data_IF_996795693425
#
_entry.id   IF_996795693425
#
_cell.length_a   1.000
_cell.length_b   1.000
_cell.length_c   1.000
_cell.angle_alpha   90.00
_cell.angle_beta   90.00
_cell.angle_gamma   90.00
#
_symmetry.space_group_name_H-M   'P 1'
#
loop_
_entity.id
_entity.type
_entity.pdbx_description
1 polymer ?
#
# COMPACT_ATOMS: atom_id res chain seq x y z
N UNK A 1 10.03 8.60 13.72
CA UNK A 1 10.05 8.06 13.12
C UNK A 1 10.63 6.51 14.15
N UNK A 2 11.95 6.88 13.79
CA UNK A 2 12.78 5.85 15.57
C UNK A 2 11.18 5.43 16.16
N UNK A 3 10.56 5.61 16.88
CA UNK A 3 9.75 5.63 17.83
C UNK A 3 8.59 4.69 17.43
N UNK A 4 8.19 4.17 16.21
CA UNK A 4 7.38 3.60 15.04
C UNK A 4 7.75 2.69 15.32
N UNK A 5 8.70 2.60 14.60
CA UNK A 5 10.09 1.37 13.93
C UNK A 5 10.04 0.74 15.38
N UNK A 6 10.78 1.07 16.34
CA UNK A 6 10.72 0.33 17.65
C UNK A 6 9.41 0.05 18.48
N UNK A 7 8.36 0.93 17.93
CA UNK A 7 7.24 0.59 18.85
C UNK A 7 6.48 -0.94 17.88
N UNK A 8 7.15 -0.81 16.47
CA UNK A 8 6.51 -2.01 15.68
C UNK A 8 7.48 -3.65 15.90
N UNK A 9 8.58 -2.97 16.13
CA UNK A 9 8.95 -4.17 16.62
C UNK A 9 9.29 -4.95 18.62
N UNK A 10 8.93 -4.19 19.02
CA UNK A 10 8.93 -4.56 20.57
C UNK A 10 7.75 -5.59 20.52
N UNK A 11 6.49 -4.51 19.90
CA UNK A 11 5.21 -5.10 20.65
C UNK A 11 4.34 -5.18 19.26
N UNK A 12 4.67 -5.80 18.11
CA UNK A 12 3.92 -5.96 17.15
C UNK A 12 2.65 -5.97 16.95
N UNK A 13 2.29 -6.88 18.16
CA UNK A 13 0.60 -7.26 18.18
C UNK A 13 -0.15 -6.14 18.57
N UNK A 14 0.44 -5.04 19.36
CA UNK A 14 -0.49 -3.60 19.86
C UNK A 14 0.00 -2.32 18.62
N UNK A 15 1.20 -2.56 18.04
CA UNK A 15 1.45 -1.63 16.98
C UNK A 15 0.80 -1.95 15.41
N UNK A 16 0.61 -3.21 14.88
CA UNK A 16 -0.13 -3.17 13.37
C UNK A 16 -1.65 -2.51 13.94
N UNK A 17 -2.86 -3.05 14.66
CA UNK A 17 -3.99 -2.13 14.72
C UNK A 17 -3.71 -0.39 14.58
N UNK A 18 -2.42 0.07 15.19
CA UNK A 18 -2.45 1.42 15.33
C UNK A 18 -2.10 1.87 13.95
N UNK A 19 -1.08 1.22 13.50
CA UNK A 19 -0.58 1.53 12.44
C UNK A 19 -1.48 1.73 11.20
N UNK A 20 -2.37 0.50 11.02
CA UNK A 20 -3.32 0.74 9.93
C UNK A 20 -4.15 2.02 10.35
N UNK A 21 -4.63 2.45 11.58
CA UNK A 21 -5.45 3.71 11.67
C UNK A 21 -4.83 4.98 11.51
N UNK A 22 -3.18 4.96 11.90
CA UNK A 22 -2.60 5.78 11.43
C UNK A 22 -2.87 6.11 9.29
N UNK A 23 -2.18 4.97 8.71
CA UNK A 23 -2.25 5.10 7.57
C UNK A 23 -3.76 5.75 7.01
N UNK A 24 -4.73 4.95 7.84
CA UNK A 24 -6.23 5.35 7.14
C UNK A 24 -6.43 6.88 7.72
N UNK A 25 -5.93 7.00 8.86
CA UNK A 25 -6.26 8.54 9.07
C UNK A 25 -5.43 9.33 8.06
N UNK A 26 -3.83 9.28 7.73
CA UNK A 26 -3.08 10.14 7.03
C UNK A 26 -3.66 9.84 5.34
N UNK A 27 -4.18 9.05 5.31
CA UNK A 27 -4.76 9.01 3.74
C UNK A 27 -5.74 10.20 3.31
N UNK A 28 -6.91 9.78 4.32
CA UNK A 28 -7.95 11.30 4.52
C UNK A 28 -7.62 12.38 4.74
N UNK A 29 -5.82 12.41 5.32
CA UNK A 29 -5.80 14.42 5.38
C UNK A 29 -5.16 14.45 4.07
N UNK A 30 -4.61 13.84 3.06
CA UNK A 30 -4.00 13.36 1.67
C UNK A 30 -5.43 13.67 0.88
N UNK A 31 -6.29 13.51 0.83
CA UNK A 31 -7.73 13.46 0.07
C UNK A 31 -8.45 15.07 0.53
N UNK A 32 -8.33 15.62 1.50
CA UNK A 32 -8.56 16.30 1.91
C UNK A 32 -8.51 17.68 1.23
N UNK A 33 -8.72 18.92 0.55
CA UNK A 33 -7.79 19.85 -0.08
C UNK A 33 -8.20 20.84 0.81
N UNK A 34 -7.11 21.69 1.95
CA UNK A 34 -7.04 22.94 3.04
C UNK A 34 -7.86 23.91 2.31
N UNK A 35 -8.02 24.00 0.84
CA UNK A 35 -8.24 25.65 0.49
C UNK A 35 -8.98 25.20 -0.81
N UNK A 36 -9.92 25.76 -1.36
CA UNK A 36 -10.34 25.86 -2.64
C UNK A 36 -9.74 26.03 -3.84
N UNK A 37 -8.43 26.89 -4.17
CA UNK A 37 -7.63 26.53 -4.87
C UNK A 37 -6.73 25.86 -4.53
N UNK A 38 -6.59 24.67 -3.60
CA UNK A 38 -5.24 24.07 -4.04
C UNK A 38 -6.34 22.79 -4.97
N UNK A 39 -6.14 22.96 -6.60
CA UNK A 39 -5.50 21.90 -7.52
C UNK A 39 -4.62 20.74 -6.85
N UNK A 40 -5.23 19.15 -6.87
CA UNK A 40 -4.77 18.38 -6.75
C UNK A 40 -3.76 18.49 -7.43
N UNK A 41 -3.17 19.07 -8.28
CA UNK A 41 -1.89 18.82 -8.86
C UNK A 41 -0.32 19.80 -8.39
N UNK A 42 -1.45 20.84 -7.37
CA UNK A 42 -0.03 21.83 -6.73
C UNK A 42 0.27 21.61 -5.77
N UNK A 43 2.12 21.00 -5.51
CA UNK A 43 2.62 21.25 -4.91
C UNK A 43 3.22 22.59 -4.54
N UNK A 44 2.84 22.53 -3.12
CA UNK A 44 2.78 23.81 -1.81
C UNK A 44 3.87 23.51 -0.89
N UNK A 45 5.29 24.03 -0.99
CA UNK A 45 6.02 23.12 -0.01
C UNK A 45 5.95 23.97 1.35
N UNK A 46 5.59 22.65 2.35
CA UNK A 46 5.09 23.15 3.79
C UNK A 46 3.82 22.77 4.21
N UNK A 47 2.78 22.08 2.60
CA UNK A 47 2.03 21.82 3.36
C UNK A 47 1.62 20.43 3.91
N UNK A 48 0.43 20.22 4.79
CA UNK A 48 0.35 19.02 5.65
C UNK A 48 0.15 18.08 4.63
N UNK A 49 -0.27 17.80 3.44
CA UNK A 49 -0.71 17.07 2.71
C UNK A 49 0.56 16.30 2.08
N UNK A 50 1.81 17.39 1.70
CA UNK A 50 3.01 16.96 1.36
C UNK A 50 3.76 15.93 2.23
N UNK A 51 3.42 16.56 3.83
CA UNK A 51 3.99 15.68 5.02
C UNK A 51 3.46 14.28 5.00
N UNK A 52 2.25 14.58 5.14
CA UNK A 52 1.27 13.04 4.91
C UNK A 52 1.76 11.99 3.48
N UNK A 53 1.78 12.77 2.54
CA UNK A 53 1.76 11.69 1.67
C UNK A 53 3.46 10.93 1.96
N UNK A 54 4.43 12.12 2.51
CA UNK A 54 5.91 11.39 2.91
C UNK A 54 5.95 10.24 3.92
N UNK A 55 5.03 10.78 4.92
CA UNK A 55 4.27 9.56 6.00
C UNK A 55 3.98 8.32 5.21
N UNK A 56 3.85 8.28 4.62
CA UNK A 56 2.86 6.86 3.96
C UNK A 56 3.72 6.52 3.18
N UNK A 57 4.89 7.08 2.24
CA UNK A 57 6.06 6.74 1.90
C UNK A 57 6.78 5.47 2.51
N UNK A 58 7.48 6.51 3.61
CA UNK A 58 8.43 5.86 4.41
C UNK A 58 8.10 4.78 5.66
N UNK A 59 6.77 5.25 5.29
CA UNK A 59 6.00 3.78 6.51
C UNK A 59 5.76 2.42 5.45
N UNK A 60 5.41 2.64 4.25
CA UNK A 60 5.29 1.49 3.44
C UNK A 60 6.28 0.86 3.36
N UNK A 61 7.23 1.78 2.99
CA UNK A 61 9.06 1.09 2.50
C UNK A 61 10.12 0.57 3.76
N UNK A 62 9.47 1.18 4.87
CA UNK A 62 10.29 0.63 5.98
C UNK A 62 9.53 -0.82 6.29
N UNK A 63 8.53 -0.49 6.09
CA UNK A 63 7.72 -1.84 6.69
C UNK A 63 7.67 -3.03 5.64
N UNK A 64 7.98 -2.94 4.10
CA UNK A 64 7.75 -3.79 2.84
C UNK A 64 8.45 -5.02 2.98
N UNK A 65 9.42 -5.34 4.22
CA UNK A 65 10.18 -6.22 4.18
C UNK A 65 10.12 -6.96 5.41
N UNK A 66 8.36 -6.52 6.16
CA UNK A 66 7.64 -7.18 7.42
C UNK A 66 6.17 -7.81 6.92
N UNK A 67 5.88 -8.26 5.77
CA UNK A 67 4.63 -8.49 5.07
C UNK A 67 3.55 -7.33 5.84
N UNK A 68 3.99 -6.28 5.63
CA UNK A 68 2.85 -4.96 6.17
C UNK A 68 1.81 -4.97 5.07
N UNK A 69 2.12 -5.41 3.85
CA UNK A 69 1.23 -5.57 2.58
C UNK A 69 0.38 -6.71 2.77
N UNK A 70 0.25 -7.78 3.23
CA UNK A 70 -0.46 -9.07 3.44
C UNK A 70 -1.83 -8.35 4.43
N UNK A 71 -1.12 -7.85 5.59
CA UNK A 71 -2.07 -7.13 6.62
C UNK A 71 -2.59 -6.05 6.17
N UNK A 72 -2.49 -5.11 5.61
CA UNK A 72 -2.78 -4.49 5.02
C UNK A 72 -4.05 -4.38 4.13
N UNK A 73 -4.11 -5.60 3.09
CA UNK A 73 -4.68 -5.86 2.01
C UNK A 73 -5.77 -6.36 2.64
N UNK A 74 -5.82 -7.25 3.96
CA UNK A 74 -6.57 -7.73 5.00
C UNK A 74 -7.55 -7.56 5.64
N UNK A 75 -7.00 -5.90 5.37
CA UNK A 75 -7.82 -5.14 6.63
C UNK A 75 -9.13 -4.91 6.32
N UNK A 76 -10.24 -4.17 6.71
CA UNK A 76 -11.57 -3.61 6.58
C UNK A 76 -11.58 -2.39 5.83
N UNK A 77 -11.38 -1.67 5.08
CA UNK A 77 -11.60 -0.31 4.61
C UNK A 77 -12.98 -0.04 3.91
N UNK A 78 -13.17 1.30 5.04
CA UNK A 78 -14.27 1.58 4.48
C UNK A 78 -14.83 2.26 3.17
N UNK A 79 -13.52 3.28 3.03
CA UNK A 79 -13.53 4.31 1.81
C UNK A 79 -12.41 3.27 1.03
N UNK A 80 -12.58 2.27 0.34
CA UNK A 80 -11.83 1.74 -0.56
C UNK A 80 -11.15 2.03 -1.70
N UNK A 81 -12.02 2.90 -2.38
CA UNK A 81 -11.39 3.09 -3.83
C UNK A 81 -10.76 4.92 -3.46
N UNK A 82 -10.97 5.63 -2.52
CA UNK A 82 -10.62 7.04 -1.86
C UNK A 82 -8.81 6.36 -1.56
N UNK A 83 -9.03 5.49 -0.87
CA UNK A 83 -7.88 4.88 0.03
C UNK A 83 -6.96 4.97 -0.76
N UNK A 84 -7.42 3.32 -1.99
CA UNK A 84 -6.22 2.41 -2.66
C UNK A 84 -5.88 3.86 -3.73
N UNK A 85 -6.91 5.16 -4.34
CA UNK A 85 -6.28 5.61 -5.18
C UNK A 85 -5.38 6.39 -4.26
N UNK A 86 -5.65 6.98 -3.09
CA UNK A 86 -4.50 8.14 -2.43
C UNK A 86 -3.02 7.07 -2.04
N UNK A 87 -3.42 5.65 -1.82
CA UNK A 87 -1.82 5.01 -2.02
C UNK A 87 -1.39 4.87 -2.84
N UNK A 88 -1.67 4.47 -4.19
CA UNK A 88 -1.43 4.58 -5.27
C UNK A 88 -0.72 6.09 -5.81
N UNK A 89 -1.31 7.28 -5.68
CA UNK A 89 -0.91 8.25 -5.38
C UNK A 89 0.30 8.61 -4.69
N UNK A 90 0.36 8.05 -4.07
CA UNK A 90 1.64 9.01 -2.58
C UNK A 90 2.80 8.13 -3.54
N UNK A 91 2.55 7.21 -4.27
CA UNK A 91 4.08 6.04 -4.43
C UNK A 91 4.39 5.97 -5.76
N UNK A 92 3.68 6.62 -7.14
CA UNK A 92 3.25 7.42 -8.07
C UNK A 92 5.20 7.79 -8.68
N UNK A 93 5.46 8.75 -7.88
CA UNK A 93 6.71 9.67 -8.27
C UNK A 93 8.21 9.15 -7.22
N UNK A 94 7.84 7.63 -6.29
CA UNK A 94 8.93 7.28 -4.96
C UNK A 94 9.94 6.53 -5.54
N UNK A 95 11.21 6.83 -5.61
CA UNK A 95 11.81 5.88 -6.72
C UNK A 95 11.83 4.46 -5.88
N UNK A 96 11.89 4.27 -4.77
CA UNK A 96 12.18 3.52 -3.46
C UNK A 96 11.21 2.98 -3.53
N UNK A 97 10.00 2.84 -3.40
CA UNK A 97 8.77 2.13 -3.96
C UNK A 97 7.85 2.42 -4.24
N UNK A 98 7.45 1.57 -5.07
CA UNK A 98 6.36 2.06 -6.77
C UNK A 98 5.24 1.60 -6.88
N UNK A 99 3.77 1.98 -7.15
CA UNK A 99 2.91 1.33 -6.77
C UNK A 99 2.98 -0.05 -6.81
N UNK A 100 3.68 -0.65 -8.70
CA UNK A 100 3.83 -2.02 -8.65
C UNK A 100 4.60 -3.06 -7.93
N UNK A 101 5.22 -2.32 -6.96
CA UNK A 101 6.51 -2.69 -6.10
C UNK A 101 5.37 -3.56 -5.53
N UNK A 102 4.81 -2.67 -4.57
CA UNK A 102 3.45 -3.13 -3.67
C UNK A 102 2.95 -4.37 -3.66
N UNK A 103 2.32 -4.54 -5.04
CA UNK A 103 1.31 -5.82 -6.19
C UNK A 103 2.55 -6.84 -5.88
N UNK A 104 3.60 -6.83 -6.13
CA UNK A 104 4.93 -7.62 -6.23
C UNK A 104 4.97 -7.90 -4.50
N UNK A 105 4.95 -7.57 -3.70
CA UNK A 105 5.50 -7.98 -2.36
C UNK A 105 4.23 -8.52 -2.06
N UNK A 106 3.06 -8.47 -2.16
CA UNK A 106 2.20 -8.76 -1.42
C UNK A 106 1.70 -10.51 -1.95
N UNK A 107 1.87 -10.90 -3.48
CA UNK A 107 2.52 -11.69 -4.30
C UNK A 107 2.92 -12.89 -3.84
N UNK A 108 4.61 -12.12 -4.05
CA UNK A 108 5.40 -12.96 -2.98
C UNK A 108 5.45 -13.52 -1.70
N UNK A 109 4.63 -12.66 -0.82
CA UNK A 109 4.28 -12.86 0.48
C UNK A 109 2.96 -13.77 0.68
N UNK A 110 2.05 -13.87 -0.27
CA UNK A 110 0.76 -14.47 -0.40
C UNK A 110 1.58 -16.25 -0.70
N UNK A 111 2.59 -16.25 -1.91
CA UNK A 111 2.95 -17.53 -2.51
C UNK A 111 4.06 -18.33 -1.55
N UNK A 112 4.60 -17.66 -0.63
CA UNK A 112 5.38 -18.10 0.57
C UNK A 112 4.31 -18.55 2.02
N UNK A 113 3.39 -18.23 2.27
CA UNK A 113 2.50 -18.30 2.71
C UNK A 113 0.78 -18.20 2.68
N UNK A 114 0.42 -18.93 2.50
CA UNK A 114 -1.55 -18.86 1.68
C UNK A 114 -2.03 -18.48 2.69
N UNK A 115 -2.47 -17.13 2.79
CA UNK A 115 -3.29 -16.45 3.72
C UNK A 115 -4.85 -16.97 3.85
N UNK A 116 -4.94 -17.21 5.21
CA UNK A 116 -6.59 -17.73 5.50
C UNK A 116 -7.79 -16.89 5.09
N UNK A 117 -7.81 -15.64 4.75
CA UNK A 117 -8.31 -14.18 4.71
C UNK A 117 -8.15 -13.97 3.12
N UNK A 118 -7.98 -15.06 2.29
CA UNK A 118 -7.42 -14.84 0.81
C UNK A 118 -8.35 -13.88 -0.14
N UNK A 119 -9.92 -14.23 0.50
CA UNK A 119 -10.96 -13.32 -0.73
C UNK A 119 -10.62 -11.67 -0.32
N UNK A 120 -10.39 -11.87 0.95
CA UNK A 120 -10.36 -10.16 0.97
C UNK A 120 -9.37 -9.63 0.40
N UNK A 121 -7.99 -10.03 0.43
CA UNK A 121 -6.59 -9.86 0.26
C UNK A 121 -7.22 -9.29 -1.71
N UNK A 122 -7.68 -10.17 -2.18
CA UNK A 122 -8.01 -9.68 -3.73
C UNK A 122 -8.96 -9.09 -3.64
N UNK A 123 -10.07 -8.76 -3.28
CA UNK A 123 -10.75 -7.66 -3.12
C UNK A 123 -10.10 -6.79 -3.14
N UNK A 124 -9.50 -6.54 -2.09
CA UNK A 124 -8.29 -5.26 -1.76
C UNK A 124 -7.68 -5.23 -3.11
N UNK A 125 -6.50 -6.09 -3.95
CA UNK A 125 -5.87 -5.92 -4.87
C UNK A 125 -6.80 -5.56 -6.15
N UNK A 126 -7.75 -6.06 -6.18
CA UNK A 126 -8.54 -6.01 -7.58
C UNK A 126 -8.54 -4.32 -7.27
N UNK A 127 -9.30 -3.88 -6.37
CA UNK A 127 -9.44 -2.21 -6.36
C UNK A 127 -8.16 -1.74 -6.44
N UNK A 128 -7.34 -1.74 -6.02
CA UNK A 128 -5.90 -1.19 -6.02
C UNK A 128 -5.26 -1.24 -7.22
N UNK A 129 -5.51 -2.50 -8.26
CA UNK A 129 -4.85 -2.79 -9.46
C UNK A 129 -5.66 -1.07 -10.47
N UNK A 130 -6.93 -0.98 -10.40
CA UNK A 130 -7.40 0.26 -10.68
C UNK A 130 -6.73 1.37 -10.64
N UNK A 131 -5.73 1.59 -10.09
CA UNK A 131 -5.54 2.73 -9.50
C UNK A 131 -3.76 2.78 -10.02
N UNK A 132 -3.35 1.51 -10.63
CA UNK A 132 -1.71 1.53 -11.15
C UNK A 132 -1.83 1.46 -12.07
N UNK A 133 -0.59 2.33 -12.73
CA UNK A 133 -0.26 2.78 -14.11
C UNK A 133 -0.20 1.31 -14.89
N UNK A 134 -1.25 1.12 -16.08
CA UNK A 134 -0.31 -0.34 -16.67
C UNK A 134 1.13 -0.09 -17.63
N UNK A 135 0.86 1.16 -17.91
CA UNK A 135 2.06 1.41 -19.06
C UNK A 135 3.40 1.77 -18.62
N UNK A 136 3.61 2.02 -17.07
CA UNK A 136 4.45 2.35 -15.92
C UNK A 136 5.32 1.38 -15.24
N UNK A 137 6.58 1.07 -15.53
CA UNK A 137 7.23 -0.04 -14.48
C UNK A 137 7.27 -1.13 -15.05
N UNK A 138 7.43 -1.62 -16.11
CA UNK A 138 7.60 -2.35 -16.99
C UNK A 138 8.02 -3.65 -16.74
N UNK A 139 9.78 -3.53 -16.06
CA UNK A 139 10.15 -4.75 -14.95
C UNK A 139 9.74 -5.34 -14.02
N UNK A 140 8.76 -4.25 -12.80
CA UNK A 140 7.94 -5.40 -11.69
C UNK A 140 6.34 -5.54 -12.52
N UNK A 141 5.98 -5.06 -13.40
CA UNK A 141 5.20 -5.69 -14.38
C UNK A 141 5.24 -7.26 -14.85
N UNK A 142 6.12 -7.79 -15.38
CA UNK A 142 6.85 -8.49 -15.55
C UNK A 142 6.98 -9.74 -14.27
N UNK A 143 7.59 -8.90 -13.37
CA UNK A 143 7.67 -10.07 -12.39
C UNK A 143 6.50 -10.49 -11.88
N UNK A 144 4.91 -9.11 -11.63
CA UNK A 144 3.98 -9.35 -11.01
C UNK A 144 3.11 -10.55 -12.46
N UNK A 145 3.38 -10.56 -13.14
CA UNK A 145 2.92 -11.42 -13.91
C UNK A 145 3.08 -12.76 -14.09
N UNK A 146 4.86 -13.03 -13.56
CA UNK A 146 5.35 -14.50 -12.96
C UNK A 146 4.37 -15.07 -11.74
N UNK A 147 4.65 -14.00 -11.02
CA UNK A 147 3.80 -14.32 -9.66
C UNK A 147 2.79 -14.58 -9.85
N UNK A 148 1.73 -14.33 -10.74
CA UNK A 148 0.33 -14.45 -10.65
C UNK A 148 0.07 -15.81 -11.50
N UNK A 149 0.90 -15.86 -12.35
CA UNK A 149 1.01 -17.72 -13.25
C UNK A 149 1.60 -18.19 -11.70
N UNK A 150 2.27 -18.42 -11.06
CA UNK A 150 2.71 -19.19 -9.81
C UNK A 150 1.27 -19.27 -9.46
N UNK A 151 0.81 -17.88 -8.90
CA UNK A 151 -0.31 -17.74 -7.92
C UNK A 151 -1.25 -18.84 -8.58
N UNK A 152 -1.79 -18.78 -9.52
CA UNK A 152 -2.88 -19.72 -10.08
C UNK A 152 -2.46 -21.15 -10.26
N UNK A 153 -0.97 -21.33 -10.30
CA UNK A 153 -0.89 -22.77 -11.00
C UNK A 153 -1.25 -23.65 -9.06
N UNK A 154 -0.78 -22.62 -8.26
CA UNK A 154 -0.21 -23.22 -6.28
C UNK A 154 -2.33 -22.91 -6.23
N UNK A 155 -3.39 -22.04 -6.66
CA UNK A 155 -4.62 -22.42 -6.38
C UNK A 155 -5.08 -23.19 -7.02
N UNK A 156 -4.84 -23.69 -8.69
CA UNK A 156 -5.63 -24.71 -9.14
C UNK A 156 -5.14 -26.01 -8.47
N UNK A 157 -3.85 -26.69 -7.75
CA UNK A 157 -3.73 -27.34 -7.41
C UNK A 157 -4.08 -28.13 -6.29
N UNK A 158 -5.04 -27.05 -5.06
CA UNK A 158 -5.31 -27.26 -4.30
C UNK A 158 -7.06 -27.68 -4.27
#
# INVERSE_FOLDING_TARGET
>A
MIALETFVHREPAMAAPILFRIINTVTRLIERPLYPWHDTLMFVAGNCRSVAKQLIRILLHQLSSSGIFLQLFDTNIERVNQFWSTISFALTDFPELNPVSVIQYLLEDILEDWPNRLSRILFNLSTYVEYVSPDAYFSHWSIVTNLLDSFFRQYLSK
#
